data_IF_024968406998
#
_entry.id   IF_024968406998
#
_cell.length_a   1.000
_cell.length_b   1.000
_cell.length_c   1.000
_cell.angle_alpha   90.00
_cell.angle_beta   90.00
_cell.angle_gamma   90.00
#
_symmetry.space_group_name_H-M   'P 1'
#
loop_
_entity.id
_entity.type
_entity.pdbx_description
1 polymer ?
#
# COMPACT_ATOMS: atom_id res chain seq x y z
N UNK A 1 15.75 -56.64 31.41
CA UNK A 1 14.62 -55.66 31.80
C UNK A 1 14.36 -55.13 30.05
N UNK A 2 13.29 -54.34 29.45
CA UNK A 2 13.20 -53.46 28.45
C UNK A 2 13.45 -52.05 29.39
N UNK A 3 14.05 -50.98 29.21
CA UNK A 3 13.65 -49.49 29.53
C UNK A 3 14.37 -48.80 28.54
N UNK A 4 12.71 -47.95 28.15
CA UNK A 4 12.67 -46.10 27.98
C UNK A 4 13.70 -45.91 25.96
N UNK A 5 12.47 -45.92 25.71
CA UNK A 5 11.84 -44.74 25.07
C UNK A 5 12.85 -43.35 25.38
N UNK A 6 13.89 -43.02 24.39
CA UNK A 6 13.99 -41.83 23.82
C UNK A 6 14.43 -41.27 22.34
N UNK A 7 14.91 -42.20 21.34
CA UNK A 7 15.44 -41.93 20.21
C UNK A 7 14.88 -41.65 19.27
N UNK A 8 13.57 -41.09 19.03
CA UNK A 8 12.99 -40.17 18.05
C UNK A 8 13.18 -38.74 17.75
N UNK A 9 14.45 -38.68 18.42
CA UNK A 9 14.02 -36.59 18.10
C UNK A 9 16.05 -36.84 17.34
N UNK A 10 16.48 -36.45 15.96
CA UNK A 10 17.27 -36.31 15.33
C UNK A 10 16.96 -36.43 14.23
N UNK A 11 16.14 -36.45 13.29
CA UNK A 11 16.58 -36.73 11.72
C UNK A 11 15.02 -36.13 10.95
N UNK A 12 14.58 -34.58 11.91
CA UNK A 12 13.63 -34.08 11.08
C UNK A 12 13.81 -32.62 11.33
N UNK A 13 15.33 -32.33 11.35
CA UNK A 13 15.78 -31.42 11.18
C UNK A 13 16.29 -30.54 9.92
N UNK A 14 16.29 -31.02 8.77
CA UNK A 14 16.63 -30.33 7.32
C UNK A 14 15.35 -29.90 6.87
N UNK A 15 14.08 -30.39 6.97
CA UNK A 15 12.92 -29.74 6.75
C UNK A 15 12.03 -28.56 7.43
N UNK A 16 12.32 -28.24 8.75
CA UNK A 16 12.03 -27.23 9.69
C UNK A 16 12.62 -25.75 9.23
N UNK A 17 14.49 -25.97 8.98
CA UNK A 17 14.96 -24.96 8.26
C UNK A 17 14.68 -24.32 6.81
N UNK A 18 13.75 -25.49 6.17
CA UNK A 18 13.97 -25.10 4.86
C UNK A 18 12.31 -24.11 4.81
N UNK A 19 11.39 -24.61 5.85
CA UNK A 19 10.21 -23.77 6.45
C UNK A 19 10.31 -23.24 6.78
N UNK A 20 10.66 -22.39 7.64
CA UNK A 20 11.43 -20.92 8.36
C UNK A 20 11.96 -19.97 7.45
N UNK A 21 13.24 -20.57 6.55
CA UNK A 21 13.26 -19.79 5.45
C UNK A 21 12.68 -19.41 4.08
N UNK A 22 11.65 -20.23 3.81
CA UNK A 22 10.20 -19.81 3.12
C UNK A 22 9.87 -18.76 3.60
N UNK A 23 9.10 -19.04 4.95
CA UNK A 23 8.04 -18.18 5.56
C UNK A 23 9.19 -16.51 5.73
N UNK A 24 10.64 -16.78 5.98
CA UNK A 24 11.04 -15.19 6.91
C UNK A 24 11.22 -14.61 5.26
N UNK A 25 11.61 -15.31 4.09
CA UNK A 25 10.99 -14.71 2.71
C UNK A 25 9.98 -14.06 2.29
N UNK A 26 8.82 -14.84 2.91
CA UNK A 26 7.33 -14.45 2.45
C UNK A 26 7.24 -13.23 3.28
N UNK A 27 7.75 -13.17 4.60
CA UNK A 27 7.32 -12.67 5.82
C UNK A 27 8.90 -11.04 5.19
N UNK A 28 9.34 -10.99 4.87
CA UNK A 28 10.65 -10.29 3.91
C UNK A 28 9.84 -9.41 3.03
N UNK A 29 9.07 -10.07 1.92
CA UNK A 29 8.56 -9.71 0.86
C UNK A 29 7.29 -8.77 1.06
N UNK A 30 6.50 -9.33 2.59
CA UNK A 30 5.36 -8.66 2.68
C UNK A 30 6.20 -7.43 3.89
N UNK A 31 6.70 -7.22 4.09
CA UNK A 31 7.47 -6.25 4.66
C UNK A 31 8.39 -5.59 4.21
N UNK A 32 9.04 -5.91 2.67
CA UNK A 32 9.01 -4.69 1.43
C UNK A 32 8.02 -3.98 1.13
N UNK A 33 6.65 -4.69 1.07
CA UNK A 33 5.81 -3.81 0.27
C UNK A 33 4.52 -3.54 1.59
N UNK A 34 4.79 -3.59 3.12
CA UNK A 34 4.52 -2.91 4.05
C UNK A 34 5.11 -1.79 5.03
N UNK A 35 6.48 -1.85 4.80
CA UNK A 35 7.30 -1.33 5.90
C UNK A 35 7.27 -0.11 5.41
N UNK A 36 7.01 1.52 5.52
CA UNK A 36 7.87 2.66 5.45
C UNK A 36 9.17 2.18 5.31
N UNK A 37 9.67 3.11 4.77
CA UNK A 37 11.28 2.90 4.62
C UNK A 37 12.49 3.19 5.67
N UNK A 38 13.62 2.30 5.55
CA UNK A 38 14.36 2.14 6.32
C UNK A 38 15.25 3.67 6.42
N UNK A 39 15.35 3.66 7.72
CA UNK A 39 16.14 5.41 8.43
C UNK A 39 16.80 6.00 8.01
N UNK A 40 17.18 6.95 8.09
CA UNK A 40 18.56 7.72 7.68
C UNK A 40 18.54 8.83 6.64
N UNK A 41 18.02 7.98 5.25
CA UNK A 41 18.09 9.51 4.23
C UNK A 41 16.70 9.31 3.67
N UNK A 42 16.10 8.67 3.85
CA UNK A 42 14.29 8.32 3.21
C UNK A 42 13.64 9.30 4.42
N UNK A 43 14.05 9.80 5.96
CA UNK A 43 13.25 10.30 6.73
C UNK A 43 13.04 11.55 6.37
N UNK A 44 13.42 12.22 5.59
CA UNK A 44 12.86 13.66 5.64
C UNK A 44 11.92 13.48 4.21
N UNK A 45 12.01 12.89 3.29
CA UNK A 45 10.76 12.17 2.01
C UNK A 45 9.60 11.54 2.65
N UNK A 46 9.85 10.82 3.58
CA UNK A 46 8.58 9.90 4.10
C UNK A 46 7.57 11.09 5.11
N UNK A 47 8.61 11.62 6.06
CA UNK A 47 8.03 12.74 6.65
C UNK A 47 7.63 13.99 5.81
N UNK A 48 8.18 14.35 5.02
CA UNK A 48 7.34 15.44 4.13
C UNK A 48 6.04 14.97 3.30
N UNK A 49 6.35 13.09 3.30
CA UNK A 49 5.02 13.10 2.53
C UNK A 49 4.05 12.95 3.43
N UNK A 50 4.14 12.10 4.91
CA UNK A 50 3.33 12.39 5.97
C UNK A 50 2.85 13.48 6.59
N UNK A 51 3.64 14.38 6.47
CA UNK A 51 3.54 15.95 6.61
C UNK A 51 1.93 16.31 5.67
N UNK A 52 2.21 16.44 4.64
CA UNK A 52 1.65 16.57 3.47
C UNK A 52 -0.13 15.76 3.60
N UNK A 53 0.13 14.81 3.55
CA UNK A 53 -1.19 13.93 4.02
C UNK A 53 -1.91 14.20 4.98
N UNK A 54 -1.12 14.81 6.26
CA UNK A 54 -1.82 15.23 7.36
C UNK A 54 -2.65 16.69 7.28
N UNK A 55 -1.83 17.70 6.77
CA UNK A 55 -2.00 18.82 6.08
C UNK A 55 -3.57 18.83 5.27
N UNK A 56 -3.52 17.85 4.26
CA UNK A 56 -4.97 17.70 3.49
C UNK A 56 -6.12 17.41 4.51
N UNK A 57 -5.81 16.17 4.91
CA UNK A 57 -6.83 15.89 5.91
C UNK A 57 -7.11 17.17 6.86
N UNK A 58 -6.05 17.81 8.12
CA UNK A 58 -6.39 18.68 8.60
C UNK A 58 -7.36 19.60 8.13
N UNK A 59 -6.75 19.90 6.68
CA UNK A 59 -7.83 21.52 6.07
C UNK A 59 -9.27 20.76 5.79
N UNK A 60 -9.00 19.30 5.26
CA UNK A 60 -10.57 19.12 5.24
C UNK A 60 -11.32 19.26 6.48
N UNK A 61 -10.77 18.84 7.54
CA UNK A 61 -11.57 19.18 8.59
C UNK A 61 -11.80 20.52 9.38
N UNK A 62 -10.88 21.10 9.05
CA UNK A 62 -11.15 22.79 9.42
C UNK A 62 -12.50 23.20 8.47
N UNK A 63 -11.79 23.02 7.09
CA UNK A 63 -13.06 23.46 6.19
C UNK A 63 -14.76 22.77 6.73
N UNK A 64 -14.55 21.51 7.04
CA UNK A 64 -15.89 20.94 7.03
C UNK A 64 -16.69 21.43 8.68
N UNK A 65 -15.75 21.98 9.49
CA UNK A 65 -15.74 22.59 11.03
C UNK A 65 -16.21 23.66 10.54
N UNK A 66 -15.72 24.22 9.97
CA UNK A 66 -16.23 25.89 9.52
C UNK A 66 -17.79 26.37 8.99
N UNK A 67 -17.81 24.98 8.07
CA UNK A 67 -18.97 25.33 7.11
C UNK A 67 -20.14 24.40 8.03
N UNK A 68 -19.82 23.59 8.73
CA UNK A 68 -20.96 23.22 9.81
C UNK A 68 -21.25 24.31 11.19
N UNK A 69 -20.17 24.64 11.18
CA UNK A 69 -20.53 25.73 12.84
C UNK A 69 -21.37 27.45 11.90
N UNK A 70 -20.59 27.46 10.97
CA UNK A 70 -22.23 28.91 9.88
C UNK A 70 -22.91 28.21 9.25
N UNK A 71 -23.47 27.04 9.12
CA UNK A 71 -24.67 26.88 9.24
C UNK A 71 -25.63 26.41 10.10
N UNK A 72 -25.16 26.00 11.46
CA UNK A 72 -25.81 25.94 12.55
C UNK A 72 -25.75 27.24 13.13
N UNK A 73 -25.14 28.10 13.05
CA UNK A 73 -25.65 29.50 13.19
C UNK A 73 -26.38 30.61 12.66
N UNK A 74 -26.75 29.82 11.15
CA UNK A 74 -27.54 30.62 10.17
C UNK A 74 -28.89 29.78 10.34
N UNK A 75 -28.86 28.59 10.86
CA UNK A 75 -29.92 28.09 11.25
C UNK A 75 -30.59 27.53 12.77
N UNK A 76 -29.91 28.32 13.50
CA UNK A 76 -30.42 27.76 14.86
C UNK A 76 -30.17 26.49 15.11
N UNK A 77 -30.03 25.26 14.78
CA UNK A 77 -30.40 23.88 14.77
C UNK A 77 -29.29 23.57 15.77
N UNK A 78 -28.56 24.10 16.59
CA UNK A 78 -26.90 23.60 16.86
C UNK A 78 -27.10 22.62 18.00
N UNK A 79 -26.54 21.35 17.90
CA UNK A 79 -25.56 21.40 17.11
C UNK A 79 -25.47 20.13 16.00
N UNK A 80 -26.89 20.61 15.78
CA UNK A 80 -27.19 18.91 14.49
C UNK A 80 -26.51 19.87 13.31
N UNK A 81 -25.88 20.92 12.60
CA UNK A 81 -25.02 20.65 11.24
C UNK A 81 -23.51 20.49 11.44
N UNK A 82 -23.27 20.69 13.06
CA UNK A 82 -21.35 20.63 13.57
C UNK A 82 -22.01 18.51 13.34
N UNK A 83 -23.21 18.43 13.59
CA UNK A 83 -23.12 16.59 14.05
C UNK A 83 -22.77 15.95 12.40
N UNK A 84 -23.68 16.51 11.25
CA UNK A 84 -23.51 15.95 9.80
C UNK A 84 -22.61 16.48 9.45
N UNK A 85 -22.34 17.48 9.77
CA UNK A 85 -20.85 17.86 8.55
C UNK A 85 -19.62 16.97 9.37
N UNK A 86 -19.15 16.92 10.84
CA UNK A 86 -18.33 16.31 11.29
C UNK A 86 -18.09 14.74 10.74
N UNK A 87 -19.19 14.10 10.90
CA UNK A 87 -19.43 12.72 9.97
C UNK A 87 -19.14 12.56 8.50
N UNK A 88 -20.01 13.67 7.92
CA UNK A 88 -19.45 13.81 6.15
C UNK A 88 -18.00 14.16 6.33
N UNK A 89 -17.23 15.16 7.41
CA UNK A 89 -16.08 15.65 6.94
C UNK A 89 -14.76 14.30 8.00
N UNK A 90 -14.97 13.53 8.84
CA UNK A 90 -14.53 12.26 9.13
C UNK A 90 -14.82 10.97 7.50
N UNK A 91 -15.98 10.82 7.24
CA UNK A 91 -16.25 9.97 6.48
C UNK A 91 -15.20 10.59 5.32
N UNK A 92 -15.16 11.61 4.52
CA UNK A 92 -14.50 12.13 3.70
C UNK A 92 -13.15 12.03 3.75
N UNK A 93 -12.17 12.58 5.29
CA UNK A 93 -10.90 12.38 5.52
C UNK A 93 -10.90 11.08 5.28
N UNK A 94 -11.72 9.88 6.11
CA UNK A 94 -11.52 8.17 6.22
C UNK A 94 -11.25 7.69 4.39
N UNK A 95 -12.00 8.52 3.61
CA UNK A 95 -11.68 8.36 2.13
C UNK A 95 -10.74 8.39 1.71
N UNK A 96 -10.33 9.51 1.60
CA UNK A 96 -9.22 10.61 2.00
C UNK A 96 -8.00 9.24 2.07
N UNK A 97 -7.50 8.84 3.61
CA UNK A 97 -6.50 8.18 3.70
C UNK A 97 -6.42 6.52 2.95
N UNK A 98 -7.97 6.26 2.72
CA UNK A 98 -8.07 4.81 2.39
C UNK A 98 -7.68 4.44 0.80
N UNK A 99 -7.94 5.86 0.22
CA UNK A 99 -7.28 6.48 -1.45
C UNK A 99 -5.88 6.50 -1.69
N UNK A 100 -5.64 7.61 -0.90
CA UNK A 100 -3.89 7.46 -0.23
C UNK A 100 -3.41 6.02 0.09
N UNK A 101 -3.79 5.10 0.66
CA UNK A 101 -3.33 3.83 0.81
C UNK A 101 -3.35 2.91 -0.42
N UNK A 102 -3.72 3.16 -1.22
CA UNK A 102 -3.41 2.61 -2.87
C UNK A 102 -4.54 1.28 -2.58
N UNK A 103 -5.75 1.42 -1.97
CA UNK A 103 -6.96 0.28 -2.47
C UNK A 103 -7.74 0.59 -3.39
N UNK A 104 -7.62 1.76 -4.30
CA UNK A 104 -8.44 2.33 -5.13
C UNK A 104 -7.60 2.14 -6.71
N UNK A 105 -6.22 1.32 -6.97
CA UNK A 105 -5.31 1.54 -8.14
C UNK A 105 -6.15 -0.15 -8.66
N UNK A 106 -6.79 -0.38 -9.60
CA UNK A 106 -7.18 -0.91 -10.79
C UNK A 106 -8.82 -0.59 -11.95
N UNK A 107 -8.84 -0.90 -12.70
CA UNK A 107 -7.66 -0.55 -14.14
C UNK A 107 -8.64 0.55 -15.19
N UNK A 108 -7.97 1.43 -15.99
CA UNK A 108 -9.00 1.61 -17.03
C UNK A 108 -7.98 2.76 -17.84
N UNK A 109 -7.36 2.06 -19.36
CA UNK A 109 -6.62 2.82 -19.90
C UNK A 109 -5.58 1.50 -20.66
N UNK A 110 -5.91 0.46 -20.77
CA UNK A 110 -4.71 -0.78 -21.44
C UNK A 110 -6.13 -1.14 -22.78
N UNK A 111 -6.27 0.19 -23.96
CA UNK A 111 -6.80 0.06 -24.84
C UNK A 111 -7.20 0.98 -25.74
N UNK A 112 -5.55 1.60 -26.06
CA UNK A 112 -5.46 2.39 -27.61
C UNK A 112 -3.94 2.45 -27.88
N UNK A 113 -3.80 2.32 -29.32
CA UNK A 113 -2.54 2.27 -30.11
C UNK A 113 -1.24 1.63 -30.48
N UNK A 114 -1.88 0.67 -31.41
CA UNK A 114 -0.83 0.32 -32.37
C UNK A 114 0.20 -0.85 -32.07
N UNK A 115 -0.40 -2.45 -32.32
CA UNK A 115 0.54 -3.02 -33.05
C UNK A 115 0.33 -2.86 -34.74
N UNK A 116 1.53 -2.10 -35.53
CA UNK A 116 1.68 -2.65 -36.56
C UNK A 116 3.10 -3.54 -36.58
N UNK A 117 3.00 -4.46 -37.66
CA UNK A 117 4.05 -5.38 -38.03
C UNK A 117 5.23 -4.92 -38.19
N UNK A 118 6.44 -5.48 -38.24
CA UNK A 118 7.59 -5.59 -38.69
C UNK A 118 8.39 -6.62 -38.03
N UNK A 119 7.58 -8.14 -37.70
CA UNK A 119 8.53 -9.33 -38.71
C UNK A 119 8.05 -9.29 -40.12
N UNK A 120 9.27 -9.68 -41.13
CA UNK A 120 8.97 -10.37 -42.16
C UNK A 120 9.58 -8.89 -43.18
N UNK A 121 11.19 -9.19 -42.59
CA UNK A 121 12.41 -8.69 -43.80
C UNK A 121 13.61 -9.84 -43.45
N UNK A 122 13.12 -10.43 -43.74
CA UNK A 122 13.95 -11.55 -45.05
C UNK A 122 15.74 -11.11 -45.52
N UNK A 123 16.58 -11.67 -44.70
CA UNK A 123 18.05 -11.64 -45.38
C UNK A 123 19.09 -12.46 -43.86
N UNK A 124 18.82 -13.57 -45.34
CA UNK A 124 19.75 -15.11 -44.44
C UNK A 124 21.26 -14.07 -44.33
N UNK A 125 22.08 -15.07 -43.85
CA UNK A 125 23.49 -14.72 -42.97
C UNK A 125 24.71 -14.56 -43.77
N UNK A 126 25.79 -13.97 -43.07
CA UNK A 126 27.00 -13.94 -43.58
C UNK A 126 27.71 -14.34 -42.48
N UNK A 127 28.43 -15.91 -42.39
CA UNK A 127 29.49 -16.09 -41.23
C UNK A 127 30.60 -15.52 -41.74
N UNK A 128 31.43 -15.25 -40.43
CA UNK A 128 32.79 -15.25 -40.07
C UNK A 128 33.51 -16.93 -39.87
N UNK A 129 33.96 -17.01 -41.01
CA UNK A 129 34.91 -18.57 -39.98
C UNK A 129 35.82 -19.09 -41.64
N UNK A 130 37.00 -18.32 -41.69
CA UNK A 130 38.32 -18.66 -41.92
C UNK A 130 39.29 -17.60 -41.94
#
# INVERSE_FOLDING_TARGET
>A
MPDQTDERQGADEPQGDQRLDRLEAALNRTRANTRPAPERSSSATGYAQAMRLSSEFIAGIAVGTGLGWAIDQVFGIAPWGMIVFLMLGFAAGVLNVLRAAKLVEEPAGRLTRSEPGSRLDDGKPDEPGA
#
